data_IF_087370947305
#
_entry.id   IF_087370947305
#
_cell.length_a   1.000
_cell.length_b   1.000
_cell.length_c   1.000
_cell.angle_alpha   90.00
_cell.angle_beta   90.00
_cell.angle_gamma   90.00
#
_symmetry.space_group_name_H-M   'P 1'
#
loop_
_entity.id
_entity.type
_entity.pdbx_description
1 polymer ?
#
# COMPACT_ATOMS: atom_id res chain seq x y z
N UNK A 1 -0.46 6.72 -17.62
CA UNK A 1 0.19 5.41 -16.72
C UNK A 1 -0.06 5.21 -15.33
N UNK A 2 0.87 5.83 -14.54
CA UNK A 2 0.84 6.27 -13.30
C UNK A 2 -0.28 6.37 -13.20
N UNK A 3 -1.32 7.64 -13.36
CA UNK A 3 -2.47 8.14 -12.70
C UNK A 3 -3.52 6.84 -13.04
N UNK A 4 -3.11 5.84 -14.01
CA UNK A 4 -4.67 4.90 -14.25
C UNK A 4 -4.26 3.74 -13.63
N UNK A 5 -2.86 3.09 -12.78
CA UNK A 5 -2.61 2.21 -11.87
C UNK A 5 -2.07 2.33 -10.57
N UNK A 6 -1.43 3.58 -10.42
CA UNK A 6 -0.63 3.63 -9.37
C UNK A 6 -1.31 4.92 -8.63
N UNK A 7 -1.64 5.73 -8.91
CA UNK A 7 -2.13 6.69 -8.37
C UNK A 7 -3.26 7.12 -7.19
N UNK A 8 -3.91 5.63 -7.39
CA UNK A 8 -4.97 5.36 -6.71
C UNK A 8 -4.58 4.58 -5.11
N UNK A 9 -3.32 4.99 -4.76
CA UNK A 9 -2.91 4.02 -3.92
C UNK A 9 -1.14 5.13 -3.88
N UNK A 10 -0.90 5.70 -4.41
CA UNK A 10 0.53 6.44 -4.13
C UNK A 10 0.63 7.34 -4.80
N UNK A 11 1.40 8.43 -4.36
CA UNK A 11 1.45 9.83 -4.56
C UNK A 11 3.07 9.98 -5.20
N UNK A 12 2.82 10.72 -6.15
CA UNK A 12 4.19 11.53 -6.58
C UNK A 12 3.68 12.97 -7.13
N UNK A 13 4.80 13.45 -6.70
CA UNK A 13 4.78 14.97 -6.77
C UNK A 13 3.58 15.72 -6.92
N UNK A 14 2.81 15.20 -5.68
CA UNK A 14 1.63 16.00 -5.78
C UNK A 14 0.53 15.60 -6.09
N UNK A 15 0.73 14.48 -7.18
CA UNK A 15 -0.34 13.88 -7.87
C UNK A 15 -0.84 12.20 -7.44
N UNK A 16 -1.88 11.48 -6.92
CA UNK A 16 -2.61 10.72 -6.64
C UNK A 16 -2.83 10.64 -5.08
N UNK A 17 -3.06 9.65 -4.36
CA UNK A 17 -3.32 9.23 -3.31
C UNK A 17 -2.59 8.81 -1.94
N UNK A 18 -2.39 9.54 -1.19
CA UNK A 18 -1.06 8.41 0.15
C UNK A 18 -1.95 7.47 1.15
N UNK A 19 -2.23 6.39 0.21
CA UNK A 19 -2.82 5.47 1.00
C UNK A 19 -1.25 4.42 1.09
N UNK A 20 -0.73 4.26 -0.18
CA UNK A 20 0.79 3.50 -0.01
C UNK A 20 1.73 4.80 0.22
N UNK A 21 3.13 4.18 0.54
CA UNK A 21 4.02 4.90 0.22
C UNK A 21 4.14 5.99 -0.66
N UNK A 22 4.82 7.44 -0.48
CA UNK A 22 4.96 8.12 -1.27
C UNK A 22 6.09 7.86 -2.59
N UNK A 23 6.13 8.06 -3.18
CA UNK A 23 7.17 7.76 -4.39
C UNK A 23 7.87 8.88 -5.31
N UNK A 24 7.47 10.06 -4.33
CA UNK A 24 8.75 11.25 -5.01
C UNK A 24 9.84 11.10 -4.59
N UNK A 25 10.56 10.08 -3.61
CA UNK A 25 11.72 10.06 -3.60
C UNK A 25 12.41 8.88 -4.14
N UNK A 26 11.98 8.38 -5.61
CA UNK A 26 12.36 7.07 -5.66
C UNK A 26 13.35 7.35 -6.65
N UNK A 27 13.48 8.62 -7.25
CA UNK A 27 14.48 8.76 -8.28
C UNK A 27 16.00 8.27 -8.25
N UNK A 28 16.22 7.80 -7.30
CA UNK A 28 17.98 7.38 -7.13
C UNK A 28 17.55 5.92 -6.97
N UNK A 29 16.67 5.08 -6.92
CA UNK A 29 16.54 3.83 -6.70
C UNK A 29 16.92 2.96 -7.69
N UNK A 30 17.46 2.32 -8.12
CA UNK A 30 17.90 1.08 -9.08
C UNK A 30 16.64 0.72 -9.85
N UNK A 31 16.91 0.88 -11.33
CA UNK A 31 15.49 0.38 -11.80
C UNK A 31 15.12 -0.47 -11.53
N UNK A 32 16.43 -1.86 -11.47
CA UNK A 32 15.99 -3.38 -11.46
C UNK A 32 14.79 -3.60 -9.98
N UNK A 33 15.41 -3.08 -8.95
CA UNK A 33 14.62 -2.83 -7.37
C UNK A 33 13.17 -2.42 -7.87
N UNK A 34 12.89 -1.48 -8.41
CA UNK A 34 12.01 -0.54 -9.16
C UNK A 34 10.53 -1.83 -9.53
N UNK A 35 11.40 -2.24 -10.69
CA UNK A 35 10.34 -3.52 -11.40
C UNK A 35 10.34 -4.33 -10.49
N UNK A 36 11.12 -4.98 -9.51
CA UNK A 36 10.97 -6.38 -8.72
C UNK A 36 9.42 -5.51 -7.64
N UNK A 37 9.76 -4.47 -7.47
CA UNK A 37 8.66 -3.88 -6.16
C UNK A 37 7.07 -3.89 -7.27
N UNK A 38 7.09 -3.71 -8.34
CA UNK A 38 6.09 -3.80 -9.00
C UNK A 38 5.46 -5.25 -9.59
N UNK A 39 6.56 -6.28 -9.59
CA UNK A 39 6.23 -7.85 -10.06
C UNK A 39 5.98 -8.60 -9.08
N UNK A 40 6.80 -8.20 -7.79
CA UNK A 40 6.99 -9.00 -6.63
C UNK A 40 6.59 -8.13 -5.33
N UNK A 41 5.23 -7.27 -5.20
CA UNK A 41 5.03 -6.09 -3.98
C UNK A 41 4.98 -7.18 -2.80
N UNK A 42 5.25 -8.32 -2.72
CA UNK A 42 5.20 -9.18 -1.33
C UNK A 42 6.47 -9.35 -0.77
N UNK A 43 7.51 -9.29 -2.24
CA UNK A 43 8.59 -9.61 -2.04
C UNK A 43 9.63 -9.24 -0.85
N UNK A 44 9.68 -7.29 -0.60
CA UNK A 44 9.85 -6.55 0.39
C UNK A 44 8.92 -5.71 1.04
N UNK A 45 8.67 -5.51 2.06
CA UNK A 45 6.99 -4.30 2.20
C UNK A 45 7.55 -3.43 3.00
N UNK A 46 7.78 -1.97 2.59
CA UNK A 46 8.18 -0.76 3.31
C UNK A 46 7.25 -0.93 4.70
N UNK A 47 8.76 -0.71 5.48
CA UNK A 47 7.87 -0.68 7.24
C UNK A 47 7.01 0.52 7.28
N UNK A 48 5.95 -0.03 8.20
CA UNK A 48 4.53 0.63 8.25
C UNK A 48 3.63 0.28 7.37
N UNK A 49 3.64 -0.67 6.28
CA UNK A 49 3.09 -0.55 5.05
C UNK A 49 2.44 -2.41 4.60
N UNK A 50 2.56 -2.68 5.70
CA UNK A 50 2.39 -4.00 5.81
C UNK A 50 0.83 -4.21 6.11
N UNK A 51 0.20 -5.16 5.22
CA UNK A 51 -1.31 -5.48 5.82
C UNK A 51 -1.96 -5.56 6.87
N UNK A 52 -2.69 -5.31 8.05
CA UNK A 52 -3.60 -5.99 8.70
C UNK A 52 -4.68 -6.13 9.11
N UNK A 53 -4.49 -7.62 9.14
CA UNK A 53 -6.35 -7.81 9.70
C UNK A 53 -6.50 -8.01 11.16
N UNK A 54 -7.72 -7.32 11.26
CA UNK A 54 -9.11 -7.16 12.17
C UNK A 54 -10.18 -7.89 12.43
N UNK A 55 -10.39 -8.47 13.39
CA UNK A 55 -11.54 -9.02 13.73
C UNK A 55 -12.12 -8.64 14.76
N UNK A 56 -13.17 -8.33 14.58
CA UNK A 56 -14.33 -7.29 15.88
C UNK A 56 -15.07 -8.26 16.68
N UNK A 57 -15.18 -7.70 17.66
CA UNK A 57 -15.99 -8.64 18.42
C UNK A 57 -17.37 -9.28 18.07
N UNK A 58 -18.19 -8.18 17.22
CA UNK A 58 -19.05 -8.31 16.26
C UNK A 58 -18.90 -9.51 15.03
N UNK A 59 -18.13 -10.08 14.74
CA UNK A 59 -17.85 -10.48 13.98
C UNK A 59 -17.10 -9.99 12.77
N UNK A 60 -16.95 -8.71 12.56
CA UNK A 60 -16.63 -7.99 11.34
C UNK A 60 -15.13 -7.81 11.07
N UNK A 61 -14.81 -8.43 9.75
CA UNK A 61 -13.25 -8.45 9.17
C UNK A 61 -12.93 -7.31 8.42
N UNK A 62 -11.73 -7.10 8.81
CA UNK A 62 -11.07 -5.48 8.50
C UNK A 62 -10.03 -5.43 8.10
N UNK A 63 -9.21 -5.28 6.73
CA UNK A 63 -7.97 -5.41 6.59
C UNK A 63 -7.50 -4.28 5.68
N UNK A 64 -6.24 -3.65 6.00
CA UNK A 64 -5.82 -2.02 6.03
C UNK A 64 -4.47 -2.13 6.51
N UNK A 65 -3.75 -0.80 6.26
CA UNK A 65 -2.38 -0.30 6.87
C UNK A 65 -3.00 -0.09 8.19
N UNK A 66 -2.21 -0.17 9.39
CA UNK A 66 -2.58 0.35 10.32
C UNK A 66 -1.57 1.79 10.35
N UNK A 67 -2.33 2.69 10.90
CA UNK A 67 -1.94 3.72 10.64
C UNK A 67 -1.55 4.88 11.75
N UNK A 68 -2.53 4.40 12.94
CA UNK A 68 -2.37 4.88 14.24
C UNK A 68 -2.83 3.91 15.27
N UNK A 69 -1.98 3.79 16.43
CA UNK A 69 -2.46 3.49 17.97
C UNK A 69 -2.47 4.42 19.14
N UNK A 70 -3.46 3.85 19.43
CA UNK A 70 -3.63 4.77 21.20
C UNK A 70 -4.16 3.86 22.10
N UNK A 71 -3.85 3.92 23.42
CA UNK A 71 -4.05 2.88 24.28
C UNK A 71 -6.08 2.53 23.96
N UNK A 72 -6.52 3.36 23.33
CA UNK A 72 -7.99 3.07 23.72
C UNK A 72 -8.86 2.62 21.89
N UNK A 73 -7.53 3.14 21.26
CA UNK A 73 -8.43 2.73 19.69
C UNK A 73 -7.09 2.10 18.53
N UNK A 74 -7.51 1.35 17.72
CA UNK A 74 -6.48 1.58 16.47
C UNK A 74 -7.32 2.04 15.21
N UNK A 75 -6.67 2.69 14.34
CA UNK A 75 -6.71 3.37 13.20
C UNK A 75 -6.01 2.67 11.20
N UNK A 76 -7.44 1.92 11.02
CA UNK A 76 -7.04 1.14 9.94
C UNK A 76 -7.25 2.22 8.78
N UNK A 77 -6.82 2.27 7.48
CA UNK A 77 -6.74 2.81 6.27
C UNK A 77 -7.24 1.41 5.44
N UNK A 78 -7.92 1.68 4.28
CA UNK A 78 -8.09 0.83 3.64
C UNK A 78 -7.72 1.23 2.10
N UNK A 79 -7.83 0.34 1.14
CA UNK A 79 -7.50 0.60 0.12
C UNK A 79 -8.04 1.92 -0.64
N UNK A 80 -9.07 2.34 -0.38
CA UNK A 80 -9.56 3.60 -1.40
C UNK A 80 -9.17 4.75 -0.04
N UNK A 81 -8.88 4.82 0.77
CA UNK A 81 -7.67 5.93 1.96
C UNK A 81 -8.48 6.31 2.66
N UNK A 82 -10.12 5.40 2.99
CA UNK A 82 -10.86 5.67 4.16
C UNK A 82 -9.83 5.22 5.31
N UNK A 83 -10.07 5.80 6.47
CA UNK A 83 -9.80 5.42 7.50
C UNK A 83 -10.68 4.96 8.88
N UNK A 84 -10.97 4.09 9.76
CA UNK A 84 -11.76 3.53 10.12
C UNK A 84 -10.99 3.16 11.58
N UNK A 85 -11.53 4.07 12.58
CA UNK A 85 -11.44 3.64 13.85
C UNK A 85 -12.20 2.84 14.68
N UNK A 86 -11.25 1.59 15.19
CA UNK A 86 -11.74 0.37 16.23
C UNK A 86 -11.55 0.77 17.82
N UNK A 87 -12.37 0.77 18.38
CA UNK A 87 -11.81 0.51 19.46
C UNK A 87 -11.56 -0.55 20.40
N UNK A 88 -10.36 -0.37 21.09
CA UNK A 88 -9.90 -1.91 21.55
C UNK A 88 -10.73 -2.37 22.40
N UNK A 89 -11.73 -1.86 23.15
CA UNK A 89 -12.74 -2.77 23.71
C UNK A 89 -13.67 -4.15 22.61
N UNK A 90 -13.86 -3.23 21.02
CA UNK A 90 -14.53 -4.05 20.45
C UNK A 90 -13.47 -4.80 19.54
N UNK A 91 -11.90 -4.45 19.71
CA UNK A 91 -11.24 -5.87 19.20
C UNK A 91 -11.05 -6.68 19.82
N UNK A 92 -11.31 -8.01 19.10
CA UNK A 92 -11.07 -9.49 19.09
C UNK A 92 -9.61 -9.57 18.79
N UNK A 93 -9.53 -9.61 17.87
CA UNK A 93 -8.51 -10.03 17.12
C UNK A 93 -7.02 -9.15 16.07
N UNK A 94 -5.87 -9.26 16.39
CA UNK A 94 -5.39 -8.19 15.56
C UNK A 94 -4.13 -8.64 14.61
N UNK A 95 -3.52 -8.99 13.48
CA UNK A 95 -2.49 -9.76 13.03
C UNK A 95 -2.04 -8.59 11.97
N UNK A 96 -0.49 -8.74 12.15
CA UNK A 96 0.44 -8.01 10.60
C UNK A 96 0.09 -9.23 9.97
N UNK A 97 0.17 -9.15 8.41
CA UNK A 97 0.21 -10.07 7.51
C UNK A 97 1.37 -10.07 6.65
N UNK A 98 2.00 -10.97 6.16
CA UNK A 98 3.43 -10.53 5.05
C UNK A 98 2.77 -10.76 3.77
N UNK A 99 1.75 -9.70 3.89
CA UNK A 99 1.39 -9.61 2.23
C UNK A 99 1.46 -7.75 2.47
N UNK A 100 1.47 -7.17 1.15
CA UNK A 100 1.07 -5.22 0.71
C UNK A 100 -0.07 -5.88 0.34
N UNK A 101 -0.84 -4.32 0.72
CA UNK A 101 -1.78 -4.45 -0.37
C UNK A 101 -1.77 -3.82 -1.69
N UNK A 102 -0.71 -3.48 -1.96
CA UNK A 102 -0.23 -3.27 -3.68
C UNK A 102 -0.49 -4.77 -4.08
N UNK A 103 -1.71 -5.00 -4.94
CA UNK A 103 -1.61 -6.45 -5.32
C UNK A 103 -0.78 -6.92 -6.37
N UNK A 104 -0.70 -7.98 -6.55
CA UNK A 104 0.16 -8.97 -7.35
C UNK A 104 -0.61 -9.00 -8.91
N UNK A 105 0.11 -8.85 -9.93
CA UNK A 105 -0.21 -9.23 -11.20
C UNK A 105 -0.81 -7.86 -11.64
N UNK A 106 -0.29 -6.92 -10.86
CA UNK A 106 -0.22 -5.66 -11.99
C UNK A 106 0.49 -5.65 -13.42
N UNK A 107 1.55 -6.10 -13.21
CA UNK A 107 1.84 -6.28 -14.28
C UNK A 107 1.35 -6.71 -15.56
N UNK A 108 0.34 -7.52 -15.81
CA UNK A 108 -0.41 -8.13 -16.70
C UNK A 108 -1.22 -7.06 -17.35
N UNK A 109 -1.85 -5.80 -16.51
CA UNK A 109 -1.95 -4.84 -17.13
C UNK A 109 -1.31 -3.97 -18.15
N UNK A 110 0.37 -3.68 -18.19
CA UNK A 110 0.91 -3.13 -18.61
C UNK A 110 1.93 -4.38 -19.31
N UNK A 111 2.66 -3.54 -20.50
CA UNK A 111 3.46 -3.96 -21.42
C UNK A 111 4.93 -3.37 -20.96
N UNK A 112 5.50 -4.33 -20.93
CA UNK A 112 6.95 -3.94 -20.76
C UNK A 112 7.38 -2.85 -20.89
N UNK A 113 7.60 -2.53 -22.19
CA UNK A 113 7.39 -1.02 -22.68
C UNK A 113 6.79 0.21 -21.74
N UNK A 114 5.47 -0.29 -21.35
CA UNK A 114 4.82 0.59 -20.28
C UNK A 114 5.30 0.95 -19.13
N UNK A 115 5.81 -0.51 -18.74
CA UNK A 115 6.79 -0.43 -17.42
C UNK A 115 7.81 0.38 -17.52
N UNK A 116 8.85 0.33 -18.61
CA UNK A 116 9.87 0.83 -18.54
C UNK A 116 9.83 2.59 -18.59
N UNK A 117 8.96 2.87 -19.88
CA UNK A 117 8.20 4.20 -19.31
C UNK A 117 7.91 4.96 -18.06
N UNK A 118 7.10 4.24 -17.35
CA UNK A 118 6.68 4.05 -15.58
C UNK A 118 7.72 4.37 -15.31
N UNK A 119 8.94 3.42 -14.96
CA UNK A 119 9.69 4.11 -14.36
C UNK A 119 10.82 4.72 -14.81
N UNK A 120 11.41 5.35 -15.82
CA UNK A 120 11.65 6.16 -16.26
C UNK A 120 11.37 7.71 -15.83
N UNK A 121 9.92 7.63 -15.77
CA UNK A 121 9.19 8.55 -15.42
C UNK A 121 9.12 8.88 -13.72
N UNK A 122 9.12 7.76 -12.58
CA UNK A 122 9.42 7.93 -11.53
C UNK A 122 10.52 8.38 -11.22
N UNK A 123 11.60 7.51 -11.94
CA UNK A 123 13.45 8.75 -11.36
C UNK A 123 13.38 9.41 -12.03
N UNK A 124 12.24 10.39 -12.72
CA UNK A 124 12.90 11.79 -13.12
C UNK A 124 13.27 13.00 -12.00
#
# INVERSE_FOLDING_TARGET
MFQKTCAACHRVRGIGKAVGPDLTGERNRAEETMVLDVLAPNREITAGYATHLVRTKDGASLAGLLVAEAPGNVTLRDLTGNEQVILRKNLAEMEALKVSLMPPGLEQALSPKDLADLIAWLRR
#
